data_IF_561597293700
#
_entry.id   IF_561597293700
#
_cell.length_a   1.000
_cell.length_b   1.000
_cell.length_c   1.000
_cell.angle_alpha   90.00
_cell.angle_beta   90.00
_cell.angle_gamma   90.00
#
_symmetry.space_group_name_H-M   'P 1'
#
loop_
_entity.id
_entity.type
_entity.pdbx_description
1 polymer ?
#
# COMPACT_ATOMS: atom_id res chain seq x y z
N UNK A 1 -4.62 41.58 8.28
CA UNK A 1 -6.13 42.03 8.23
C UNK A 1 -6.08 42.71 6.38
N UNK A 2 -4.92 43.52 6.17
CA UNK A 2 -4.78 44.70 4.83
C UNK A 2 -4.44 43.53 3.63
N UNK A 3 -2.94 42.64 4.08
CA UNK A 3 -2.81 41.68 3.25
C UNK A 3 -3.72 40.80 2.65
N UNK A 4 -4.66 39.87 3.78
CA UNK A 4 -5.36 39.15 3.57
C UNK A 4 -6.77 39.51 2.58
N UNK A 5 -7.01 40.72 2.57
CA UNK A 5 -7.95 41.27 2.05
C UNK A 5 -7.59 41.30 0.71
N UNK A 6 -5.84 41.84 0.27
CA UNK A 6 -5.26 41.61 -1.01
C UNK A 6 -5.46 40.31 -1.78
N UNK A 7 -5.21 39.11 -0.61
CA UNK A 7 -4.94 38.38 -1.71
C UNK A 7 -6.27 37.71 -1.88
N UNK A 8 -7.71 38.18 -1.07
CA UNK A 8 -9.55 37.73 -1.61
C UNK A 8 -9.28 38.40 -3.12
N UNK A 9 -8.86 39.45 -3.36
CA UNK A 9 -9.35 39.94 -4.19
C UNK A 9 -8.60 39.66 -5.88
N UNK A 10 -7.75 38.51 -5.67
CA UNK A 10 -7.02 37.57 -6.74
C UNK A 10 -6.92 36.14 -6.58
N UNK A 11 -7.93 35.66 -5.82
CA UNK A 11 -8.20 34.20 -6.06
C UNK A 11 -8.82 33.62 -7.23
N UNK A 12 -8.67 32.44 -7.19
CA UNK A 12 -9.21 31.54 -8.75
C UNK A 12 -11.03 31.93 -8.17
N UNK A 13 -12.05 31.93 -9.56
CA UNK A 13 -13.30 32.54 -9.09
C UNK A 13 -13.95 31.13 -8.24
N UNK A 14 -13.28 29.76 -8.22
CA UNK A 14 -14.26 28.80 -7.69
C UNK A 14 -13.46 28.94 -6.33
N UNK A 15 -11.99 29.09 -6.13
CA UNK A 15 -12.10 29.42 -4.81
C UNK A 15 -12.72 30.37 -3.65
N UNK A 16 -12.63 31.50 -4.50
CA UNK A 16 -14.11 32.90 -4.28
C UNK A 16 -15.20 32.45 -3.85
N UNK A 17 -15.57 31.74 -4.91
CA UNK A 17 -17.42 30.82 -4.61
C UNK A 17 -17.05 30.11 -3.19
N UNK A 18 -16.24 29.24 -3.03
CA UNK A 18 -16.49 28.19 -2.32
C UNK A 18 -16.26 28.88 -0.80
N UNK A 19 -15.63 30.45 -0.58
CA UNK A 19 -15.80 30.42 0.70
C UNK A 19 -16.74 31.89 0.62
N UNK A 20 -17.37 32.48 -0.42
CA UNK A 20 -18.31 33.45 -0.27
C UNK A 20 -19.76 32.43 0.01
N UNK A 21 -20.01 31.22 -0.69
CA UNK A 21 -21.34 31.09 -0.34
C UNK A 21 -21.03 29.58 1.17
N UNK A 22 -20.02 30.11 1.34
CA UNK A 22 -20.11 29.63 2.66
C UNK A 22 -20.32 27.54 2.34
N UNK A 23 -19.56 27.25 1.30
CA UNK A 23 -19.49 25.94 0.98
C UNK A 23 -18.44 24.93 1.92
N UNK A 24 -17.25 25.58 2.28
CA UNK A 24 -16.24 25.23 3.03
C UNK A 24 -17.07 24.69 4.92
N UNK A 25 -18.14 24.97 5.11
CA UNK A 25 -18.96 24.37 5.94
C UNK A 25 -19.34 23.12 5.93
N UNK A 26 -19.74 22.78 4.99
CA UNK A 26 -20.34 21.33 4.38
C UNK A 26 -18.98 20.21 4.40
N UNK A 27 -17.74 20.63 4.18
CA UNK A 27 -16.82 20.15 4.56
C UNK A 27 -15.98 20.36 6.02
N UNK A 28 -16.10 20.94 6.53
CA UNK A 28 -15.22 21.30 7.51
C UNK A 28 -15.03 20.26 8.41
N UNK A 29 -14.15 19.63 9.16
CA UNK A 29 -14.06 18.34 10.07
C UNK A 29 -14.29 17.12 9.52
N UNK A 30 -13.94 16.95 8.03
CA UNK A 30 -13.76 16.14 7.13
C UNK A 30 -12.13 15.77 7.68
N UNK A 31 -11.90 14.40 6.91
CA UNK A 31 -10.53 13.59 6.86
C UNK A 31 -10.37 13.52 5.59
N UNK A 32 -9.01 13.69 5.34
CA UNK A 32 -8.12 13.08 3.92
C UNK A 32 -7.04 12.45 4.60
N UNK A 33 -6.65 11.31 3.95
CA UNK A 33 -6.00 10.48 3.63
C UNK A 33 -4.95 9.81 2.58
N UNK A 34 -3.78 9.62 3.21
CA UNK A 34 -2.83 8.72 1.93
C UNK A 34 -2.24 10.32 1.05
N UNK A 35 -2.00 10.95 1.95
CA UNK A 35 -0.58 11.89 2.44
C UNK A 35 0.79 11.56 2.42
N UNK A 36 1.50 12.72 1.52
CA UNK A 36 2.92 11.69 1.76
C UNK A 36 3.43 12.13 3.01
N UNK A 37 4.16 11.15 3.49
CA UNK A 37 4.85 11.21 4.63
C UNK A 37 4.17 10.73 6.17
N UNK A 38 3.25 9.93 5.60
CA UNK A 38 2.02 9.70 6.77
C UNK A 38 1.15 8.59 6.07
N UNK A 39 1.23 7.02 6.80
CA UNK A 39 0.68 6.22 6.84
C UNK A 39 -0.51 6.28 6.05
N UNK A 40 -0.82 5.57 4.90
CA UNK A 40 -2.48 5.56 4.88
C UNK A 40 -3.55 4.89 5.28
N UNK A 41 -3.42 4.40 6.74
CA UNK A 41 -3.91 4.26 7.94
C UNK A 41 -5.18 5.04 8.43
N UNK A 42 -3.85 5.97 8.55
CA UNK A 42 -4.06 7.50 9.46
C UNK A 42 -5.16 8.10 8.29
N UNK A 43 -6.10 8.99 9.21
CA UNK A 43 -6.80 10.20 8.87
C UNK A 43 -6.78 11.03 9.54
N UNK A 44 -6.63 12.42 8.89
CA UNK A 44 -6.12 13.49 9.29
C UNK A 44 -6.98 14.36 9.52
N UNK A 45 -7.97 15.20 10.17
CA UNK A 45 -9.05 15.78 10.41
C UNK A 45 -8.56 17.99 9.78
N UNK A 46 -9.60 17.73 8.78
CA UNK A 46 -9.07 19.46 8.49
C UNK A 46 -9.80 20.35 8.94
N UNK A 47 -9.86 21.81 8.66
CA UNK A 47 -10.09 22.96 9.07
C UNK A 47 -10.16 23.85 8.20
N UNK A 48 -10.98 24.82 7.36
CA UNK A 48 -11.27 26.12 6.63
C UNK A 48 -11.89 27.08 7.32
N UNK A 49 -11.53 26.81 8.90
CA UNK A 49 -11.42 27.99 9.55
C UNK A 49 -10.64 29.25 9.55
N UNK A 50 -11.55 30.59 8.86
CA UNK A 50 -10.43 31.36 8.40
C UNK A 50 -9.75 32.33 10.10
N UNK A 51 -9.78 31.97 10.91
CA UNK A 51 -9.33 32.36 12.48
C UNK A 51 -8.18 31.84 12.33
N UNK A 52 -8.14 30.34 12.12
CA UNK A 52 -7.37 29.36 11.96
C UNK A 52 -5.65 29.98 10.64
N UNK A 53 -6.75 30.41 9.66
CA UNK A 53 -5.57 30.87 8.98
C UNK A 53 -4.69 32.49 9.02
N UNK A 54 -4.44 33.08 10.03
CA UNK A 54 -3.59 33.98 10.32
C UNK A 54 -2.71 33.66 10.95
N UNK A 55 -2.52 32.39 12.00
CA UNK A 55 -1.47 31.72 12.38
C UNK A 55 -0.88 30.89 11.18
N UNK A 56 -1.37 30.44 10.14
CA UNK A 56 -0.68 29.88 8.88
C UNK A 56 0.15 30.81 8.23
N UNK A 57 -0.67 31.99 7.59
CA UNK A 57 -0.01 33.15 7.14
C UNK A 57 0.98 33.37 8.14
N UNK A 58 1.22 33.68 9.26
CA UNK A 58 2.32 34.13 10.09
C UNK A 58 3.17 32.74 9.65
N UNK A 59 2.81 31.42 9.69
CA UNK A 59 4.14 30.45 9.61
C UNK A 59 4.58 30.63 8.28
N UNK A 60 3.57 30.76 7.26
CA UNK A 60 4.28 30.74 5.80
C UNK A 60 5.57 32.09 5.80
N UNK A 61 4.48 33.34 5.83
CA UNK A 61 5.48 34.34 6.33
C UNK A 61 6.88 34.78 6.54
N UNK A 62 7.26 33.58 7.81
CA UNK A 62 8.07 33.56 8.55
C UNK A 62 9.37 32.45 8.24
N UNK A 63 9.07 31.82 7.72
CA UNK A 63 9.68 30.83 6.63
C UNK A 63 10.21 31.39 5.54
N UNK A 64 9.32 32.33 5.00
CA UNK A 64 9.73 32.86 3.33
C UNK A 64 9.08 32.42 2.48
N UNK A 65 8.14 31.58 2.77
CA UNK A 65 7.44 30.49 1.39
C UNK A 65 6.51 31.39 1.00
N UNK A 66 5.96 32.79 1.38
CA UNK A 66 5.04 33.31 0.93
C UNK A 66 6.09 34.22 -0.30
N UNK A 67 7.16 33.86 -0.13
CA UNK A 67 7.33 35.29 -0.50
C UNK A 67 7.90 34.22 -2.11
N UNK A 68 8.58 32.75 -1.52
CA UNK A 68 9.21 31.87 -2.53
C UNK A 68 7.78 31.39 -4.03
N UNK A 69 6.52 31.05 -3.04
CA UNK A 69 5.76 30.62 -3.93
C UNK A 69 4.11 31.64 -3.56
N UNK A 70 4.28 32.29 -4.37
CA UNK A 70 3.43 33.96 -3.97
C UNK A 70 2.01 33.19 -4.58
N UNK A 71 1.82 32.36 -5.52
CA UNK A 71 0.71 31.67 -6.43
C UNK A 71 0.19 30.67 -5.60
N UNK A 72 1.43 30.18 -4.20
CA UNK A 72 0.28 29.16 -3.94
C UNK A 72 -0.37 29.55 -2.09
N UNK A 73 -1.47 28.88 -2.21
CA UNK A 73 -2.34 30.11 -1.37
C UNK A 73 -3.22 28.64 -0.21
N UNK A 74 -2.42 28.92 1.10
CA UNK A 74 -2.80 27.87 1.26
C UNK A 74 -4.23 27.88 2.63
N UNK A 75 -5.61 27.05 1.61
CA UNK A 75 -6.70 27.22 2.03
C UNK A 75 -7.31 26.36 3.08
N UNK A 76 -6.70 24.88 3.78
CA UNK A 76 -7.36 24.12 4.58
C UNK A 76 -6.30 23.99 5.36
N UNK A 77 -6.20 23.48 6.71
CA UNK A 77 -5.64 23.12 7.99
C UNK A 77 -5.91 21.84 8.19
N UNK A 78 -4.68 20.56 8.52
CA UNK A 78 -4.93 19.63 9.02
C UNK A 78 -4.73 19.83 10.70
N UNK A 79 -5.56 19.52 11.28
CA UNK A 79 -6.05 19.83 13.20
C UNK A 79 -4.58 18.87 13.51
N UNK A 80 -4.87 19.42 15.01
CA UNK A 80 -3.59 18.99 15.63
C UNK A 80 -2.01 18.41 15.20
N UNK A 81 -1.95 18.61 13.74
CA UNK A 81 -0.61 18.45 13.32
C UNK A 81 0.34 19.76 13.19
N UNK A 82 2.01 19.23 13.33
CA UNK A 82 2.18 20.59 12.93
C UNK A 82 2.27 21.23 11.57
N UNK A 83 2.23 22.50 10.99
CA UNK A 83 1.97 23.36 10.54
C UNK A 83 1.47 23.28 8.37
N UNK A 84 1.31 21.86 8.56
CA UNK A 84 1.19 20.89 7.13
C UNK A 84 -0.71 21.33 7.02
N UNK A 85 -0.94 21.80 5.56
CA UNK A 85 -1.51 22.44 5.31
C UNK A 85 -2.06 21.67 3.89
N UNK A 86 -3.22 22.17 3.32
CA UNK A 86 -3.31 22.14 1.52
C UNK A 86 -3.31 23.67 0.83
N UNK A 87 -2.82 23.75 0.30
CA UNK A 87 -2.69 24.62 -0.84
C UNK A 87 -2.75 24.56 -2.08
N UNK A 88 -4.04 26.01 -2.91
CA UNK A 88 -3.92 25.69 -4.33
C UNK A 88 -3.57 26.91 -4.94
N UNK A 89 -3.50 25.81 -6.19
CA UNK A 89 -2.32 26.81 -7.19
C UNK A 89 -3.01 27.81 -7.76
N UNK A 90 -2.91 29.37 -7.72
CA UNK A 90 -4.01 30.18 -8.09
C UNK A 90 -3.48 30.34 -9.99
N UNK A 91 -3.11 29.95 -10.41
CA UNK A 91 -2.20 30.29 -11.55
C UNK A 91 -3.08 29.39 -12.49
N UNK A 92 -4.11 28.14 -11.71
CA UNK A 92 -4.81 27.31 -12.67
C UNK A 92 -6.33 27.48 -12.16
N UNK A 93 -7.28 27.36 -13.18
CA UNK A 93 -8.65 27.74 -12.84
C UNK A 93 -9.19 26.38 -12.46
N UNK A 94 -9.04 25.20 -12.57
CA UNK A 94 -9.46 24.45 -11.75
C UNK A 94 -8.52 23.97 -10.24
N UNK A 95 -8.03 25.39 -10.01
CA UNK A 95 -7.55 25.09 -8.73
C UNK A 95 -7.10 23.96 -8.64
N UNK A 96 -5.72 23.39 -8.66
CA UNK A 96 -4.74 22.04 -7.78
C UNK A 96 -4.41 22.23 -6.61
N UNK A 97 -4.59 21.34 -5.97
CA UNK A 97 -4.33 21.27 -4.38
C UNK A 97 -3.41 20.18 -4.34
N UNK A 98 -2.54 21.17 -3.40
CA UNK A 98 -0.99 20.42 -3.07
C UNK A 98 -0.92 20.34 -1.46
N UNK A 99 -0.77 19.17 -1.13
CA UNK A 99 -0.44 19.36 0.48
C UNK A 99 1.51 19.59 0.53
N UNK A 100 1.41 20.77 1.49
CA UNK A 100 2.64 21.24 2.10
C UNK A 100 3.21 20.38 3.14
N UNK A 101 3.86 19.73 3.32
CA UNK A 101 4.68 18.87 4.73
C UNK A 101 5.33 19.70 5.06
N UNK A 102 5.26 20.40 6.44
CA UNK A 102 6.16 21.09 7.19
C UNK A 102 7.48 20.98 8.05
N UNK A 103 7.33 19.23 7.72
CA UNK A 103 9.07 18.46 8.12
C UNK A 103 9.82 18.44 7.35
N UNK A 104 9.64 18.37 5.94
CA UNK A 104 10.45 18.32 4.92
C UNK A 104 10.38 19.31 3.93
N UNK A 105 9.49 20.68 4.37
CA UNK A 105 9.28 21.86 3.77
C UNK A 105 9.27 22.02 2.43
N UNK A 106 8.11 21.21 2.07
CA UNK A 106 7.95 20.33 0.50
C UNK A 106 6.63 20.89 0.01
N UNK A 107 6.00 20.91 -1.25
CA UNK A 107 5.19 20.64 -1.74
C UNK A 107 5.11 19.17 -2.37
N UNK A 108 3.27 18.63 -2.28
CA UNK A 108 3.07 17.54 -3.05
C UNK A 108 2.02 17.38 -3.53
N UNK A 109 1.93 17.04 -4.99
CA UNK A 109 0.55 16.94 -5.02
C UNK A 109 -0.44 16.05 -4.65
N UNK A 110 -2.00 16.70 -4.70
CA UNK A 110 -2.59 15.86 -4.08
C UNK A 110 -3.94 15.58 -4.83
N UNK A 111 -4.39 16.56 -5.46
CA UNK A 111 -5.85 16.83 -6.40
C UNK A 111 -5.71 17.48 -7.53
N UNK A 112 -5.89 17.25 -8.79
CA UNK A 112 -5.65 18.13 -9.78
C UNK A 112 -6.92 19.23 -10.01
N UNK A 113 -7.77 19.09 -9.07
CA UNK A 113 -8.75 20.32 -8.49
C UNK A 113 -9.28 20.10 -7.15
N UNK A 114 -9.92 21.80 -6.91
CA UNK A 114 -10.30 21.82 -5.61
C UNK A 114 -11.66 20.68 -5.46
N UNK A 115 -12.68 20.57 -6.63
CA UNK A 115 -13.39 19.47 -6.36
C UNK A 115 -13.07 18.07 -6.55
N UNK A 116 -12.26 18.09 -7.14
CA UNK A 116 -11.58 16.60 -6.94
C UNK A 116 -10.88 16.23 -5.38
N UNK A 117 -10.24 17.22 -4.83
CA UNK A 117 -10.02 17.48 -3.59
C UNK A 117 -11.49 16.95 -2.46
N UNK A 118 -12.29 17.87 -2.64
CA UNK A 118 -13.69 17.76 -2.02
C UNK A 118 -14.03 16.58 -1.67
N UNK A 119 -14.42 15.70 -3.31
CA UNK A 119 -15.26 14.62 -3.51
C UNK A 119 -14.55 13.65 -3.02
N UNK A 120 -13.04 13.39 -2.50
CA UNK A 120 -12.29 12.61 -1.85
C UNK A 120 -11.91 12.97 -0.46
N UNK A 121 -12.75 13.62 -0.12
CA UNK A 121 -12.89 13.89 1.46
C UNK A 121 -14.05 12.99 2.20
N UNK A 122 -12.93 12.18 3.20
CA UNK A 122 -13.78 11.49 4.37
C UNK A 122 -14.35 11.81 5.37
N UNK A 123 -15.62 11.20 5.47
CA UNK A 123 -16.23 11.55 7.31
C UNK A 123 -15.61 10.79 8.13
N UNK A 124 -16.71 11.45 9.31
CA UNK A 124 -15.95 10.67 10.58
C UNK A 124 -16.43 9.25 10.57
N UNK A 125 -17.37 8.89 9.46
CA UNK A 125 -17.43 7.29 9.71
C UNK A 125 -17.15 6.78 8.74
N UNK A 126 -16.20 7.27 7.33
CA UNK A 126 -16.02 6.63 6.39
C UNK A 126 -14.18 5.84 6.95
N UNK A 127 -14.42 4.98 6.27
CA UNK A 127 -12.38 4.33 6.68
C UNK A 127 -12.08 4.32 5.37
N UNK A 128 -10.97 4.36 5.74
CA UNK A 128 -9.63 4.38 4.57
C UNK A 128 -10.04 3.41 3.73
N UNK A 129 -9.12 3.27 2.39
CA UNK A 129 -9.20 2.39 1.32
C UNK A 129 -8.64 1.03 2.17
N UNK A 130 -7.45 1.24 2.73
CA UNK A 130 -6.91 0.17 3.42
C UNK A 130 -7.15 -0.27 4.93
N UNK A 131 -8.15 0.91 5.07
CA UNK A 131 -9.23 -0.08 6.64
C UNK A 131 -10.36 -0.70 5.68
N UNK A 132 -10.62 -0.36 4.32
CA UNK A 132 -11.90 -1.50 4.12
C UNK A 132 -10.80 -2.61 3.76
N UNK A 133 -9.69 -2.58 3.04
CA UNK A 133 -9.01 -3.90 2.83
C UNK A 133 -8.51 -4.70 3.95
N UNK A 134 -7.94 -4.14 5.01
CA UNK A 134 -7.97 -4.77 6.22
C UNK A 134 -9.01 -5.34 6.99
N UNK A 135 -10.86 -4.84 6.73
CA UNK A 135 -11.99 -5.63 7.56
C UNK A 135 -12.60 -6.39 6.33
N UNK A 136 -12.09 -6.64 5.05
CA UNK A 136 -12.31 -7.31 3.92
C UNK A 136 -11.49 -8.64 4.23
N UNK A 137 -10.12 -8.59 4.36
CA UNK A 137 -9.31 -9.82 4.63
C UNK A 137 -9.38 -10.47 5.82
N UNK A 138 -9.84 -9.61 6.93
CA UNK A 138 -10.27 -10.77 7.80
C UNK A 138 -11.43 -11.00 8.07
N UNK A 139 -12.79 -10.92 7.33
CA UNK A 139 -13.96 -11.30 6.88
C UNK A 139 -13.35 -12.30 6.18
N UNK A 140 -12.70 -12.45 4.93
CA UNK A 140 -12.56 -13.54 3.98
C UNK A 140 -11.36 -14.38 4.63
N UNK A 141 -10.58 -14.06 5.44
CA UNK A 141 -10.22 -15.27 6.41
C UNK A 141 -10.87 -15.68 7.17
N UNK A 142 -11.93 -15.33 7.76
CA UNK A 142 -13.31 -16.57 8.38
C UNK A 142 -14.01 -17.28 7.51
N UNK A 143 -14.17 -16.46 6.14
CA UNK A 143 -14.61 -17.44 4.88
C UNK A 143 -14.17 -18.15 4.87
N UNK A 144 -12.91 -18.28 4.32
CA UNK A 144 -11.67 -19.14 4.14
C UNK A 144 -11.38 -20.55 4.92
N UNK A 145 -11.66 -20.51 6.31
CA UNK A 145 -11.65 -21.19 7.29
C UNK A 145 -13.08 -21.63 6.92
N UNK A 146 -13.84 -21.65 6.28
CA UNK A 146 -15.41 -22.09 6.72
C UNK A 146 -15.53 -22.57 4.70
N UNK A 147 -14.49 -22.53 3.80
CA UNK A 147 -14.21 -23.21 2.79
C UNK A 147 -15.57 -22.32 2.01
N UNK A 148 -16.14 -21.27 2.39
CA UNK A 148 -16.64 -20.30 1.47
C UNK A 148 -16.12 -19.50 0.89
N UNK A 149 -15.71 -19.81 -0.61
CA UNK A 149 -14.16 -19.59 -1.23
C UNK A 149 -14.98 -17.81 -2.28
N UNK A 150 -15.97 -18.20 -2.87
CA UNK A 150 -17.04 -17.54 -3.58
C UNK A 150 -17.14 -16.03 -2.65
N UNK A 151 -17.91 -16.32 -1.09
CA UNK A 151 -18.49 -15.00 -0.99
C UNK A 151 -16.91 -14.50 -0.27
N UNK A 152 -15.58 -14.92 -0.26
CA UNK A 152 -14.48 -14.39 -0.07
C UNK A 152 -13.66 -13.54 -1.26
N UNK A 153 -13.48 -13.77 -1.91
CA UNK A 153 -13.71 -13.46 -3.58
C UNK A 153 -14.06 -12.05 -3.73
N UNK A 154 -15.52 -12.12 -3.81
CA UNK A 154 -16.66 -11.45 -3.98
C UNK A 154 -16.41 -10.12 -2.77
N UNK A 155 -15.94 -10.49 -1.79
CA UNK A 155 -15.84 -9.18 -0.69
C UNK A 155 -14.75 -8.14 -0.68
N UNK A 156 -13.33 -8.94 -1.26
CA UNK A 156 -12.15 -8.75 -0.79
C UNK A 156 -11.13 -8.58 -2.50
N UNK A 157 -11.95 -8.80 -3.44
CA UNK A 157 -11.90 -8.37 -5.03
C UNK A 157 -12.11 -7.02 -4.83
N UNK A 158 -13.58 -6.48 -4.89
CA UNK A 158 -13.82 -5.17 -4.67
C UNK A 158 -13.04 -4.34 -3.87
N UNK A 159 -12.72 -4.66 -2.43
CA UNK A 159 -12.24 -3.77 -1.54
C UNK A 159 -10.36 -4.02 -2.26
N UNK A 160 -9.66 -4.54 -3.04
CA UNK A 160 -8.50 -4.68 -3.37
C UNK A 160 -8.31 -4.09 -4.81
N UNK A 161 -9.82 -3.95 -5.04
CA UNK A 161 -9.30 -3.51 -6.87
C UNK A 161 -9.78 -1.90 -7.18
N UNK A 162 -10.54 -1.55 -5.80
CA UNK A 162 -10.51 0.10 -5.70
C UNK A 162 -9.76 0.32 -5.03
N UNK A 163 -8.63 -0.23 -4.63
CA UNK A 163 -7.18 0.51 -3.62
C UNK A 163 -6.89 1.57 -5.15
N UNK A 164 -6.58 2.57 -4.26
CA UNK A 164 -5.70 3.76 -5.12
C UNK A 164 -4.27 3.26 -6.04
N UNK A 165 -4.02 2.96 -7.15
CA UNK A 165 -2.62 3.14 -7.44
C UNK A 165 -2.05 4.46 -7.48
N UNK A 166 -1.48 4.51 -6.57
CA UNK A 166 0.07 5.68 -6.58
C UNK A 166 1.32 5.19 -6.16
N UNK A 167 1.86 5.81 -7.21
CA UNK A 167 3.42 5.59 -7.28
C UNK A 167 4.31 5.47 -6.48
N UNK A 168 4.16 6.12 -5.23
CA UNK A 168 4.86 6.83 -4.11
C UNK A 168 4.14 5.88 -2.65
N UNK A 169 4.03 4.30 -2.90
CA UNK A 169 3.99 3.83 -1.69
C UNK A 169 5.04 4.53 -0.34
N UNK A 170 4.40 5.34 0.52
CA UNK A 170 5.39 5.60 1.32
C UNK A 170 6.06 4.61 2.08
N UNK A 171 7.54 4.73 2.87
CA UNK A 171 7.93 3.90 3.88
C UNK A 171 6.99 3.49 4.66
N UNK A 172 6.33 4.22 5.24
CA UNK A 172 5.29 3.69 5.92
C UNK A 172 4.13 3.05 5.67
N UNK A 173 3.92 2.97 4.65
CA UNK A 173 2.89 1.84 4.37
C UNK A 173 4.15 0.83 4.10
N UNK A 174 4.69 0.44 3.67
CA UNK A 174 5.78 -0.51 2.96
C UNK A 174 5.80 -1.74 4.65
N UNK A 175 5.38 -1.30 5.67
CA UNK A 175 4.84 -1.88 6.71
C UNK A 175 3.65 -2.66 6.86
N UNK A 176 2.84 -1.44 6.27
CA UNK A 176 1.42 -2.54 6.33
C UNK A 176 1.18 -4.10 5.74
N UNK A 177 0.85 -5.06 6.97
CA UNK A 177 0.54 -6.14 6.48
C UNK A 177 -0.55 -6.77 5.63
N UNK A 178 -1.64 -5.68 5.22
CA UNK A 178 -2.81 -5.43 5.39
C UNK A 178 -3.21 -5.89 4.01
N UNK A 179 -2.06 -5.16 2.84
CA UNK A 179 -2.15 -5.00 1.43
C UNK A 179 -1.98 -6.02 0.78
N UNK A 180 -0.54 -6.45 1.36
CA UNK A 180 0.06 -8.07 0.92
C UNK A 180 -0.78 -9.09 1.43
N UNK A 181 -1.10 -9.24 2.74
CA UNK A 181 -1.84 -10.30 3.18
C UNK A 181 -3.80 -10.36 2.32
N UNK A 182 -4.20 -9.44 1.52
CA UNK A 182 -5.18 -9.48 0.67
C UNK A 182 -5.09 -10.20 -0.17
N UNK A 183 -4.10 -9.28 -0.63
CA UNK A 183 -3.32 -10.18 -2.19
C UNK A 183 -3.41 -11.71 -1.98
N UNK A 184 -2.87 -12.27 -1.03
CA UNK A 184 -2.62 -13.78 -0.70
C UNK A 184 -3.65 -14.43 -0.54
N UNK A 185 -4.41 -14.02 0.40
CA UNK A 185 -5.67 -14.27 0.34
C UNK A 185 -6.62 -14.58 -0.85
N UNK A 186 -7.10 -13.94 -1.41
CA UNK A 186 -7.80 -13.19 -2.72
C UNK A 186 -7.30 -14.48 -3.49
N UNK A 187 -5.68 -14.78 -3.73
CA UNK A 187 -5.30 -15.61 -4.81
C UNK A 187 -5.21 -17.13 -4.00
N UNK A 188 -5.21 -17.14 -3.12
CA UNK A 188 -5.52 -18.47 -2.30
C UNK A 188 -7.25 -18.76 -2.51
N UNK A 189 -7.75 -17.98 -2.75
CA UNK A 189 -9.57 -18.08 -2.75
C UNK A 189 -9.53 -18.42 -3.76
N UNK A 190 -8.89 -17.91 -5.28
CA UNK A 190 -9.37 -18.17 -6.39
C UNK A 190 -8.50 -19.33 -6.53
N UNK A 191 -6.92 -20.15 -6.44
CA UNK A 191 -6.45 -20.86 -6.49
C UNK A 191 -7.32 -22.19 -5.83
N UNK A 192 -8.43 -22.01 -5.12
CA UNK A 192 -9.68 -23.11 -3.97
C UNK A 192 -10.50 -23.24 -4.95
N UNK A 193 -10.86 -22.21 -5.55
CA UNK A 193 -11.48 -21.70 -6.11
C UNK A 193 -11.58 -22.38 -8.25
N UNK A 194 -10.09 -23.10 -7.95
CA UNK A 194 -9.74 -23.53 -9.34
C UNK A 194 -9.83 -22.54 -10.59
N UNK A 195 -9.42 -21.58 -10.14
CA UNK A 195 -9.16 -20.22 -11.11
C UNK A 195 -8.26 -19.42 -11.01
N UNK A 196 -6.86 -20.89 -11.10
CA UNK A 196 -5.20 -20.16 -10.89
C UNK A 196 -5.14 -19.10 -11.98
N UNK A 197 -5.37 -18.79 -13.06
CA UNK A 197 -5.20 -17.32 -13.92
C UNK A 197 -6.39 -16.08 -13.65
N UNK A 198 -6.95 -16.40 -12.71
CA UNK A 198 -7.14 -15.11 -11.78
C UNK A 198 -6.45 -14.80 -11.00
N UNK A 199 -5.93 -16.13 -9.82
CA UNK A 199 -4.64 -15.46 -8.85
C UNK A 199 -3.92 -15.10 -9.60
N UNK A 200 -3.05 -15.45 -10.54
CA UNK A 200 -2.53 -14.98 -11.25
C UNK A 200 -2.05 -13.28 -11.42
N UNK A 201 -3.67 -13.17 -12.63
CA UNK A 201 -3.68 -11.81 -12.78
C UNK A 201 -3.47 -10.71 -12.08
N UNK A 202 -4.11 -11.01 -10.24
CA UNK A 202 -4.14 -10.18 -9.15
C UNK A 202 -2.81 -9.89 -9.02
N UNK A 203 -2.21 -11.11 -8.55
CA UNK A 203 -0.81 -10.76 -8.01
C UNK A 203 0.44 -9.90 -9.22
N UNK A 204 0.36 -10.39 -10.40
CA UNK A 204 0.59 -9.57 -11.51
C UNK A 204 0.50 -7.82 -11.27
N UNK A 205 -1.01 -7.55 -11.20
CA UNK A 205 -1.38 -6.29 -10.30
C UNK A 205 -0.19 -5.72 -9.00
N UNK A 206 -1.02 -6.56 -8.24
CA UNK A 206 0.34 -6.26 -6.56
C UNK A 206 1.22 -6.06 -7.27
N UNK A 207 1.81 -6.52 -8.01
CA UNK A 207 3.54 -6.34 -8.16
C UNK A 207 3.84 -5.29 -9.04
N UNK A 208 2.50 -4.46 -9.84
CA UNK A 208 3.28 -3.27 -10.60
C UNK A 208 2.85 -2.28 -9.62
N UNK A 209 1.91 -2.47 -8.72
CA UNK A 209 1.63 -1.97 -7.23
C UNK A 209 2.98 -1.82 -6.64
N UNK A 210 3.97 -2.25 -7.14
CA UNK A 210 5.25 -2.53 -5.72
C UNK A 210 5.04 -3.49 -4.76
N UNK A 211 4.19 -4.29 -4.77
CA UNK A 211 3.83 -5.06 -3.38
C UNK A 211 4.79 -6.44 -3.77
N UNK A 212 5.77 -6.40 -3.34
CA UNK A 212 6.66 -7.25 -3.47
C UNK A 212 6.30 -8.63 -2.98
N UNK A 213 5.52 -8.45 -1.85
CA UNK A 213 5.34 -9.84 -1.71
C UNK A 213 4.48 -10.56 -2.10
N UNK A 214 3.78 -9.85 -3.28
CA UNK A 214 2.80 -10.54 -4.62
C UNK A 214 3.75 -11.47 -5.10
N UNK A 215 5.42 -11.41 -5.64
CA UNK A 215 5.89 -12.44 -6.16
C UNK A 215 6.16 -13.41 -5.26
N UNK A 216 6.04 -13.68 -3.67
CA UNK A 216 6.16 -14.80 -3.18
C UNK A 216 4.98 -15.73 -3.39
N UNK A 217 3.88 -15.18 -3.72
CA UNK A 217 2.41 -15.57 -4.19
C UNK A 217 2.39 -16.23 -5.54
N UNK A 218 3.21 -15.33 -6.13
CA UNK A 218 3.13 -15.85 -7.72
C UNK A 218 4.23 -17.22 -8.10
N UNK A 219 4.71 -17.45 -7.14
CA UNK A 219 5.82 -18.70 -7.30
C UNK A 219 4.49 -19.96 -6.87
N UNK A 220 3.93 -19.34 -5.78
CA UNK A 220 2.87 -20.35 -5.28
C UNK A 220 2.46 -20.85 -6.75
N UNK A 221 1.47 -19.66 -6.98
CA UNK A 221 0.06 -20.41 -8.28
C UNK A 221 0.46 -21.01 -9.04
N UNK A 222 2.61 -20.31 -9.56
CA UNK A 222 2.56 -21.51 -10.92
C UNK A 222 3.13 -22.59 -10.40
N UNK A 223 3.39 -23.17 -9.53
CA UNK A 223 4.35 -24.35 -9.09
C UNK A 223 3.12 -25.42 -8.29
N UNK A 224 1.15 -24.47 -7.83
CA UNK A 224 0.25 -25.91 -7.24
C UNK A 224 -0.56 -25.34 -8.01
N UNK A 225 -0.94 -23.53 -8.94
CA UNK A 225 -2.09 -24.01 -9.13
C UNK A 225 -1.77 -24.21 -11.22
N UNK A 226 -0.60 -23.95 -11.36
CA UNK A 226 -0.52 -24.17 -13.05
C UNK A 226 0.35 -25.84 -12.91
N UNK A 227 1.26 -26.51 -12.05
CA UNK A 227 1.97 -27.13 -11.60
C UNK A 227 3.46 -26.80 -12.66
N UNK A 228 3.42 -25.74 -12.90
CA UNK A 228 4.83 -25.35 -13.85
C UNK A 228 6.09 -24.62 -12.67
N UNK A 229 6.49 -25.60 -12.22
CA UNK A 229 7.36 -25.20 -11.65
C UNK A 229 9.13 -24.39 -12.31
N UNK A 230 9.30 -24.76 -13.43
CA UNK A 230 10.07 -23.51 -14.43
C UNK A 230 9.67 -22.58 -14.45
N UNK A 231 8.54 -21.91 -14.69
CA UNK A 231 8.05 -20.70 -14.67
C UNK A 231 7.66 -20.11 -13.40
N UNK A 232 7.70 -21.01 -12.53
CA UNK A 232 7.60 -20.08 -11.29
C UNK A 232 9.22 -19.84 -10.16
N UNK A 233 10.07 -20.79 -11.24
CA UNK A 233 11.56 -20.56 -10.52
C UNK A 233 11.94 -18.94 -11.50
N UNK A 234 11.53 -18.84 -12.42
CA UNK A 234 12.05 -17.91 -13.70
C UNK A 234 10.98 -16.68 -13.11
N UNK A 235 9.80 -16.64 -12.58
CA UNK A 235 8.97 -15.43 -12.05
C UNK A 235 9.83 -15.08 -10.56
N UNK A 236 10.10 -16.40 -9.78
CA UNK A 236 10.94 -16.21 -8.71
C UNK A 236 11.72 -15.14 -8.25
N UNK A 237 13.12 -16.16 -9.25
CA UNK A 237 14.53 -15.32 -9.62
C UNK A 237 14.36 -13.36 -10.17
N UNK A 238 13.06 -13.50 -11.17
CA UNK A 238 13.13 -12.05 -11.31
C UNK A 238 12.61 -11.22 -10.16
N UNK A 239 11.74 -11.68 -9.97
CA UNK A 239 11.33 -11.00 -8.55
C UNK A 239 12.34 -10.78 -7.02
N UNK A 240 12.76 -11.52 -7.05
CA UNK A 240 14.46 -11.53 -6.15
C UNK A 240 15.07 -10.47 -6.40
N UNK A 241 15.72 -10.08 -7.57
CA UNK A 241 16.62 -9.18 -7.95
C UNK A 241 16.09 -8.39 -7.98
N UNK A 242 14.36 -7.62 -7.91
CA UNK A 242 14.35 -6.71 -8.17
C UNK A 242 13.73 -5.97 -6.38
N UNK A 243 13.61 -6.90 -5.82
CA UNK A 243 13.54 -6.42 -4.27
C UNK A 243 14.83 -6.59 -3.53
N UNK A 244 15.77 -7.26 -3.53
CA UNK A 244 17.29 -7.18 -3.09
C UNK A 244 17.84 -5.91 -3.37
N UNK A 245 17.36 -4.85 -4.60
CA UNK A 245 17.66 -4.03 -5.02
C UNK A 245 16.90 -3.09 -4.23
N UNK A 246 15.70 -2.70 -3.62
CA UNK A 246 15.09 -2.17 -3.08
C UNK A 246 15.04 -2.21 -1.58
N UNK A 247 15.76 -2.69 -0.61
CA UNK A 247 15.70 -3.74 0.53
C UNK A 247 14.56 -3.84 1.33
N UNK A 248 13.17 -4.80 0.71
CA UNK A 248 12.26 -5.15 1.15
C UNK A 248 12.53 -6.64 1.65
N UNK A 249 13.16 -7.02 2.96
CA UNK A 249 13.72 -8.01 3.64
C UNK A 249 12.65 -8.89 4.05
N UNK A 250 11.34 -8.35 4.28
CA UNK A 250 10.57 -9.65 4.20
C UNK A 250 9.82 -10.16 3.16
N UNK A 251 9.63 -9.36 2.18
CA UNK A 251 8.98 -9.83 0.79
C UNK A 251 10.11 -10.53 0.10
N UNK A 252 11.75 -10.49 0.39
CA UNK A 252 12.63 -11.12 0.32
C UNK A 252 13.02 -12.64 1.00
N UNK A 253 12.52 -12.45 2.43
CA UNK A 253 12.40 -13.92 2.96
C UNK A 253 11.53 -14.35 2.54
N UNK A 254 9.69 -13.99 2.33
CA UNK A 254 8.72 -14.76 1.88
C UNK A 254 8.42 -15.51 0.51
N UNK A 255 9.72 -14.52 -0.48
CA UNK A 255 10.17 -15.39 -1.93
C UNK A 255 10.68 -16.20 -1.68
N UNK A 256 11.72 -16.08 -0.64
CA UNK A 256 12.79 -17.00 -0.59
C UNK A 256 12.27 -18.68 -0.28
N UNK A 257 11.33 -18.40 0.70
CA UNK A 257 10.96 -19.46 1.45
C UNK A 257 10.13 -20.57 0.37
N UNK A 258 9.13 -19.75 -0.58
CA UNK A 258 8.46 -20.32 -1.37
C UNK A 258 9.33 -21.29 -2.53
N UNK A 259 10.40 -20.12 -3.53
CA UNK A 259 11.28 -20.61 -4.23
C UNK A 259 12.44 -21.66 -3.73
N UNK A 260 12.81 -21.48 -2.59
CA UNK A 260 13.47 -22.57 -2.05
C UNK A 260 12.74 -23.86 -1.88
N UNK A 261 11.03 -23.91 -1.70
CA UNK A 261 10.61 -25.14 -1.80
C UNK A 261 10.48 -25.51 -3.61
N UNK A 262 10.60 -24.82 -4.16
CA UNK A 262 10.15 -24.96 -5.64
C UNK A 262 11.79 -26.00 -6.24
N UNK A 263 12.84 -25.30 -6.10
CA UNK A 263 13.70 -25.51 -6.43
C UNK A 263 13.73 -27.08 -5.25
N UNK A 264 13.67 -27.80 -4.50
CA UNK A 264 13.84 -28.87 -3.76
C UNK A 264 12.52 -29.80 -4.88
N UNK A 265 11.23 -29.22 -4.82
CA UNK A 265 10.29 -29.49 -5.79
C UNK A 265 11.29 -30.31 -6.87
N UNK A 266 12.30 -29.60 -7.84
CA UNK A 266 13.14 -29.92 -9.20
C UNK A 266 14.56 -30.47 -8.63
N UNK A 267 14.70 -30.70 -7.52
CA UNK A 267 15.85 -31.54 -7.41
C UNK A 267 17.08 -30.59 -7.50
N UNK A 268 16.98 -29.46 -7.49
CA UNK A 268 17.62 -28.24 -7.91
C UNK A 268 18.98 -27.86 -6.39
N UNK A 269 19.76 -29.15 -6.37
CA UNK A 269 20.02 -28.86 -4.71
C UNK A 269 21.07 -27.43 -4.00
N UNK A 270 21.81 -26.69 -5.19
CA UNK A 270 22.69 -25.51 -5.12
C UNK A 270 21.87 -24.34 -4.44
N UNK A 271 20.72 -24.25 -5.31
CA UNK A 271 19.69 -23.51 -5.26
C UNK A 271 18.98 -23.64 -3.92
N UNK A 272 18.46 -24.80 -3.33
CA UNK A 272 17.84 -25.34 -2.66
C UNK A 272 18.59 -24.41 -1.16
N UNK A 273 20.03 -24.90 -1.21
CA UNK A 273 20.87 -24.97 -0.27
C UNK A 273 21.09 -23.44 0.40
N UNK A 274 21.60 -23.08 -0.83
CA UNK A 274 21.68 -21.42 -0.61
C UNK A 274 20.83 -20.42 0.08
N UNK A 275 19.32 -21.02 -0.55
CA UNK A 275 17.81 -20.15 -0.45
C UNK A 275 17.76 -20.28 0.91
N UNK A 276 17.94 -21.48 1.79
CA UNK A 276 17.46 -22.07 2.94
C UNK A 276 18.62 -21.37 3.63
N UNK A 277 19.91 -21.58 3.54
CA UNK A 277 20.55 -21.05 4.52
C UNK A 277 21.00 -19.61 4.97
N UNK A 278 20.10 -18.70 4.05
CA UNK A 278 20.10 -17.56 3.95
C UNK A 278 18.83 -16.67 4.64
N UNK A 279 17.89 -18.05 5.14
CA UNK A 279 16.74 -18.03 6.13
C UNK A 279 16.79 -17.27 7.06
N UNK A 280 15.61 -16.48 7.98
CA UNK A 280 16.40 -16.43 9.42
C UNK A 280 14.73 -15.95 10.09
N UNK A 281 14.62 -16.22 11.47
CA UNK A 281 13.41 -15.61 12.55
C UNK A 281 12.23 -17.35 11.79
N UNK A 282 11.31 -16.43 11.94
CA UNK A 282 9.88 -17.61 11.86
C UNK A 282 9.58 -17.54 10.41
N UNK A 283 10.45 -17.54 9.34
CA UNK A 283 10.76 -18.16 7.99
C UNK A 283 11.10 -19.78 8.29
N UNK A 284 11.92 -19.70 9.03
CA UNK A 284 12.23 -21.31 9.08
C UNK A 284 11.13 -22.30 9.74
N UNK A 285 10.60 -22.08 10.23
CA UNK A 285 9.70 -22.43 10.93
C UNK A 285 8.65 -23.30 9.65
N UNK A 286 8.09 -22.16 9.31
CA UNK A 286 7.02 -22.69 7.69
C UNK A 286 8.01 -23.25 6.88
N UNK A 287 9.10 -22.85 6.85
CA UNK A 287 10.17 -23.63 5.81
C UNK A 287 9.86 -24.88 6.26
N UNK A 288 10.57 -25.52 7.63
CA UNK A 288 10.19 -26.60 7.97
C UNK A 288 8.85 -27.38 8.16
N UNK A 289 8.15 -26.48 8.09
CA UNK A 289 6.99 -27.35 8.18
C UNK A 289 6.28 -28.05 6.42
N UNK A 290 6.86 -27.21 5.42
CA UNK A 290 6.46 -27.25 3.86
C UNK A 290 7.64 -28.30 3.58
N UNK A 291 8.63 -28.73 3.80
CA UNK A 291 9.58 -29.56 4.18
C UNK A 291 9.03 -30.77 4.04
N UNK A 292 8.92 -30.64 5.99
CA UNK A 292 8.14 -31.93 6.56
C UNK A 292 6.92 -32.31 5.67
N UNK A 293 6.17 -31.28 5.11
CA UNK A 293 5.01 -31.92 4.29
C UNK A 293 5.26 -33.19 3.37
N UNK A 294 6.44 -32.75 2.30
CA UNK A 294 7.30 -32.90 1.32
C UNK A 294 7.66 -34.00 1.34
N UNK A 295 8.36 -34.49 2.25
CA UNK A 295 8.64 -35.88 3.19
C UNK A 295 7.60 -36.94 3.38
N UNK A 296 6.28 -36.75 3.86
CA UNK A 296 5.49 -37.18 4.23
C UNK A 296 4.46 -37.74 3.19
N UNK A 297 4.80 -37.00 1.89
CA UNK A 297 3.88 -37.46 0.73
C UNK A 297 4.78 -38.15 -0.17
N UNK A 298 5.94 -38.85 0.08
CA UNK A 298 6.87 -39.73 -0.41
C UNK A 298 7.23 -38.91 -1.90
N UNK A 299 7.87 -37.72 -1.91
CA UNK A 299 7.90 -36.57 -3.06
C UNK A 299 9.59 -37.41 -3.50
N UNK A 300 9.80 -37.47 -5.00
CA UNK A 300 11.48 -38.18 -5.62
C UNK A 300 12.46 -37.34 -4.54
N UNK A 301 12.19 -36.16 -4.99
CA UNK A 301 13.04 -35.47 -3.64
C UNK A 301 12.85 -35.19 -2.12
N UNK A 302 12.52 -35.79 -1.51
CA UNK A 302 12.57 -36.17 -0.63
C UNK A 302 13.62 -36.65 0.62
N UNK A 303 14.78 -37.06 -0.35
CA UNK A 303 16.54 -36.75 0.64
C UNK A 303 16.71 -35.43 0.39
N UNK A 304 16.95 -34.98 -0.44
CA UNK A 304 16.96 -33.73 -0.37
C UNK A 304 16.78 -32.47 0.73
N UNK A 305 14.97 -32.65 0.56
CA UNK A 305 14.40 -32.39 1.83
C UNK A 305 14.65 -32.85 2.90
N UNK A 306 14.94 -34.04 3.21
CA UNK A 306 15.27 -34.26 4.46
C UNK A 306 16.85 -33.51 4.93
N UNK A 307 17.77 -33.68 4.27
CA UNK A 307 19.10 -33.13 3.96
C UNK A 307 18.82 -31.63 4.58
N UNK A 308 18.28 -31.06 4.34
CA UNK A 308 18.06 -29.56 4.70
C UNK A 308 17.49 -29.16 6.00
N UNK A 309 16.19 -30.44 6.26
CA UNK A 309 15.53 -30.19 7.93
C UNK A 309 17.01 -30.24 8.75
N UNK A 310 17.98 -31.39 8.49
CA UNK A 310 18.56 -31.35 9.23
C UNK A 310 19.11 -29.49 10.21
N UNK A 311 19.25 -28.68 9.06
CA UNK A 311 19.64 -27.36 9.48
C UNK A 311 18.64 -26.54 9.94
N UNK A 312 17.53 -26.79 10.48
CA UNK A 312 16.86 -26.10 11.08
C UNK A 312 16.88 -26.55 12.34
N UNK A 313 16.94 -28.05 12.73
CA UNK A 313 17.29 -28.67 14.74
C UNK A 313 18.12 -27.92 15.11
N UNK A 314 17.82 -26.92 16.11
CA UNK A 314 18.92 -26.35 17.17
C UNK A 314 19.58 -27.21 17.77
N UNK A 315 20.75 -27.03 17.73
CA UNK A 315 22.11 -27.24 18.32
C UNK A 315 21.63 -27.33 20.06
#
# INVERSE_FOLDING_TARGET
MSEFLNLYNNLPIRLTHFFETEEYKNYNSHFVYGLKGFSREVKLKISFKIKDYEELLDYFSVQGLSKKTPYMIPFVLIKNNEPSCFVVDSRSADCPVLFFNSRENSFYDHSASLDSFLVNLLTGKDKTPIKKVEMATKKALTLLKKKNYSEAVELLENAIMTYPEDDDNSVFDSNSKTLPEGFKVLATCHLLNNNPNRAKEILEKGLNQKIFSCGAYLVEVYSKGFGDNQMAIEVGEQALETIKSQYYYRAWCDLRENLGLVYVLEGIKEKANKTYKELHGGKIENARKSLQDLVKQNHPNKVLAKEILTWFTPK
#
